data_IF_095148908676
#
_entry.id   IF_095148908676
#
_cell.length_a   1.000
_cell.length_b   1.000
_cell.length_c   1.000
_cell.angle_alpha   90.00
_cell.angle_beta   90.00
_cell.angle_gamma   90.00
#
_symmetry.space_group_name_H-M   'P 1'
#
loop_
_entity.id
_entity.type
_entity.pdbx_description
1 polymer ?
#
# COMPACT_ATOMS: atom_id res chain seq x y z
N UNK A 1 -5.48 -15.58 1.91
CA UNK A 1 -4.64 -16.21 0.42
C UNK A 1 -5.52 -15.16 -0.23
N UNK A 2 -4.46 -13.85 -0.51
CA UNK A 2 -4.83 -13.09 -1.45
C UNK A 2 -3.98 -13.11 -3.06
N UNK A 3 -4.70 -12.60 -3.98
CA UNK A 3 -4.08 -13.17 -5.24
C UNK A 3 -3.84 -11.53 -5.19
N UNK A 4 -2.49 -11.05 -5.25
CA UNK A 4 -1.89 -9.82 -5.99
C UNK A 4 -1.73 -9.98 -7.73
N UNK A 5 -2.50 -9.48 -8.41
CA UNK A 5 -2.27 -9.22 -10.09
C UNK A 5 -1.25 -7.97 -9.94
N UNK A 6 -0.30 -8.10 -10.30
CA UNK A 6 0.73 -7.05 -10.68
C UNK A 6 0.73 -6.75 -12.42
N UNK A 7 0.02 -5.86 -13.12
CA UNK A 7 0.23 -5.88 -14.11
C UNK A 7 2.07 -4.77 -15.20
N UNK A 8 2.85 -5.47 -15.91
CA UNK A 8 3.46 -4.62 -16.07
C UNK A 8 3.56 -4.00 -17.42
N UNK A 9 3.25 -2.88 -17.74
CA UNK A 9 3.02 -2.32 -19.11
C UNK A 9 4.54 -1.37 -19.34
N UNK A 10 5.44 -1.42 -20.71
CA UNK A 10 6.44 -1.27 -20.85
C UNK A 10 6.99 0.56 -20.64
N UNK A 11 7.77 0.58 -19.37
CA UNK A 11 7.89 1.66 -19.02
C UNK A 11 8.11 1.77 -17.30
N UNK A 12 8.88 0.95 -16.96
CA UNK A 12 9.78 1.25 -15.16
C UNK A 12 8.79 1.23 -14.09
N UNK A 13 7.58 1.38 -14.01
CA UNK A 13 6.61 1.11 -12.96
C UNK A 13 5.63 0.27 -13.10
N UNK A 14 5.62 -0.54 -11.96
CA UNK A 14 4.41 -1.38 -11.75
C UNK A 14 3.40 -1.05 -10.52
N UNK A 15 2.30 -1.46 -10.91
CA UNK A 15 1.17 -1.13 -10.08
C UNK A 15 1.08 -2.38 -9.22
N UNK A 16 0.96 -2.84 -8.11
CA UNK A 16 0.56 -3.44 -7.12
C UNK A 16 -1.15 -2.66 -6.29
N UNK A 17 -1.72 -3.75 -6.62
CA UNK A 17 -3.45 -3.35 -5.26
C UNK A 17 -2.98 -4.25 -4.26
N UNK A 18 -2.89 -2.94 -3.31
CA UNK A 18 -3.20 -3.27 -1.62
C UNK A 18 -4.67 -3.09 -1.03
N UNK A 19 -4.98 -4.78 -0.26
CA UNK A 19 -5.92 -4.12 0.56
C UNK A 19 -5.13 -4.15 2.10
N UNK A 20 -5.97 -2.97 2.45
CA UNK A 20 -5.66 -2.13 4.39
C UNK A 20 -6.52 -2.23 4.58
N UNK A 21 -6.41 -2.50 5.59
CA UNK A 21 -7.51 -2.73 6.45
C UNK A 21 -7.50 -1.53 7.88
N UNK A 22 -7.98 -0.62 8.23
CA UNK A 22 -7.73 0.23 8.89
C UNK A 22 -9.14 0.06 10.01
N UNK A 23 -8.38 0.11 11.25
CA UNK A 23 -9.35 -0.16 12.55
C UNK A 23 -9.39 1.63 13.22
N UNK A 24 -10.61 1.92 13.61
CA UNK A 24 -10.63 2.98 14.51
C UNK A 24 -10.97 2.25 16.06
N UNK A 25 -9.97 2.74 17.10
CA UNK A 25 -10.06 2.29 18.27
C UNK A 25 -10.44 3.50 19.30
N UNK A 26 -10.97 4.31 18.52
CA UNK A 26 -11.07 5.55 18.96
C UNK A 26 -13.19 5.68 18.97
N UNK A 27 -13.65 6.05 20.16
CA UNK A 27 -15.14 6.43 20.35
C UNK A 27 -15.78 7.37 19.15
N UNK A 28 -14.93 7.86 18.70
CA UNK A 28 -15.20 9.03 17.46
C UNK A 28 -15.03 8.57 15.93
N UNK A 29 -16.20 8.93 15.00
CA UNK A 29 -15.45 8.66 13.37
C UNK A 29 -14.49 9.64 13.40
N UNK A 30 -14.26 8.61 11.83
CA UNK A 30 -12.57 9.46 11.32
C UNK A 30 -13.13 9.43 10.09
N UNK A 31 -13.21 10.32 9.55
CA UNK A 31 -13.26 10.67 7.83
C UNK A 31 -12.08 11.52 7.50
N UNK A 32 -11.45 11.11 6.12
CA UNK A 32 -10.06 11.20 5.36
C UNK A 32 -10.59 11.58 4.30
N UNK A 33 -10.22 12.57 3.70
CA UNK A 33 -10.37 12.71 1.81
C UNK A 33 -9.71 11.91 1.13
N UNK A 34 -8.33 11.42 1.72
CA UNK A 34 -7.56 10.99 0.93
C UNK A 34 -6.55 10.13 1.81
N UNK A 35 -5.52 8.81 1.26
CA UNK A 35 -5.09 8.04 1.97
C UNK A 35 -3.52 7.97 0.94
N UNK A 36 -2.06 8.46 1.97
CA UNK A 36 -1.00 8.42 1.18
C UNK A 36 -0.48 7.18 2.60
N UNK A 37 0.15 6.28 1.70
CA UNK A 37 0.86 5.28 2.03
C UNK A 37 2.36 5.30 1.70
N UNK A 38 3.21 4.70 2.41
CA UNK A 38 4.79 4.17 2.13
C UNK A 38 4.84 2.56 2.37
N UNK A 39 5.22 1.77 1.89
CA UNK A 39 5.61 0.27 1.87
C UNK A 39 7.17 0.51 1.80
N UNK A 40 7.87 0.08 3.19
CA UNK A 40 9.13 -0.03 3.73
C UNK A 40 9.74 -1.35 3.63
N UNK A 41 10.46 -1.86 3.34
CA UNK A 41 11.11 -3.35 3.25
C UNK A 41 12.23 -2.86 3.61
N UNK A 42 12.93 -3.92 4.50
CA UNK A 42 14.26 -3.89 5.33
C UNK A 42 14.80 -2.33 4.94
N UNK A 43 14.08 -1.51 5.23
CA UNK A 43 14.37 -0.67 5.95
C UNK A 43 14.43 0.32 4.32
N UNK A 44 14.18 0.26 3.28
CA UNK A 44 13.90 0.67 1.92
C UNK A 44 12.23 0.97 1.44
N UNK A 45 12.35 1.87 0.68
CA UNK A 45 11.26 2.09 -0.03
C UNK A 45 10.88 1.03 -0.96
N UNK A 46 10.16 0.66 -0.85
CA UNK A 46 9.71 -0.56 -2.12
C UNK A 46 8.92 -0.15 -2.93
N UNK A 47 7.31 0.84 -2.03
CA UNK A 47 6.19 1.30 -3.19
C UNK A 47 5.76 2.27 -2.10
N UNK A 48 4.89 3.19 -3.25
CA UNK A 48 3.99 4.40 -2.41
C UNK A 48 2.98 4.41 -2.79
N UNK A 49 1.67 4.27 -2.58
CA UNK A 49 0.35 5.06 -2.76
C UNK A 49 0.02 6.31 -2.17
N UNK A 50 -0.95 7.09 -3.45
CA UNK A 50 -1.94 7.82 -3.27
C UNK A 50 -3.14 7.63 -3.40
N UNK A 51 -3.99 7.95 -2.65
CA UNK A 51 -5.20 7.97 -2.98
C UNK A 51 -5.69 8.92 -2.69
N UNK A 52 -6.58 9.46 -3.64
CA UNK A 52 -8.06 11.00 -3.34
C UNK A 52 -9.20 10.54 -2.93
N UNK A 53 -9.27 9.63 -2.54
CA UNK A 53 -10.61 8.56 -2.14
C UNK A 53 -10.97 8.83 -0.85
N UNK A 54 -12.51 9.48 -0.27
CA UNK A 54 -12.79 9.52 0.79
C UNK A 54 -13.34 8.45 1.56
N UNK A 55 -12.18 8.66 2.34
CA UNK A 55 -12.56 6.98 3.64
C UNK A 55 -13.24 7.75 4.78
N UNK A 56 -14.58 6.93 5.43
CA UNK A 56 -14.98 6.95 6.29
C UNK A 56 -14.56 5.76 7.29
N UNK A 57 -14.16 6.00 8.43
CA UNK A 57 -13.86 4.95 9.05
C UNK A 57 -14.60 5.10 11.33
N UNK A 58 -16.09 3.59 10.92
CA UNK A 58 -16.94 4.59 11.99
C UNK A 58 -16.42 3.84 13.39
N UNK A 59 -16.46 4.77 14.55
CA UNK A 59 -16.10 4.40 15.65
C UNK A 59 -15.99 3.25 15.96
N UNK A 60 -15.09 2.92 17.02
CA UNK A 60 -14.93 1.58 17.33
C UNK A 60 -15.13 0.29 16.23
N UNK A 61 -14.81 0.67 15.09
CA UNK A 61 -14.53 0.14 13.90
C UNK A 61 -14.00 -0.32 13.01
N UNK A 62 -13.87 -1.04 11.93
CA UNK A 62 -12.50 -1.30 10.86
C UNK A 62 -13.67 -0.65 9.30
N UNK A 63 -12.62 -0.65 8.58
CA UNK A 63 -12.79 -0.33 7.32
C UNK A 63 -11.78 -1.04 6.23
N UNK A 64 -12.25 -1.23 5.05
CA UNK A 64 -11.30 -1.99 4.05
C UNK A 64 -11.02 -0.93 3.00
N UNK A 65 -10.22 -0.64 3.12
CA UNK A 65 -9.63 0.28 1.43
C UNK A 65 -9.00 -0.46 0.66
N UNK A 66 -8.73 0.02 -0.61
CA UNK A 66 -8.16 -0.84 -1.40
C UNK A 66 -7.29 0.40 -2.04
N UNK A 67 -5.76 0.34 -2.25
CA UNK A 67 -4.99 1.55 -2.99
C UNK A 67 -3.76 0.69 -3.62
N UNK A 68 -4.06 1.54 -4.93
CA UNK A 68 -3.11 1.36 -6.14
C UNK A 68 -1.47 1.79 -5.42
N UNK A 69 -0.59 1.25 -5.29
CA UNK A 69 0.67 0.97 -4.48
C UNK A 69 1.49 1.43 -6.08
N UNK A 70 2.18 1.82 -6.59
CA UNK A 70 3.25 2.29 -7.22
C UNK A 70 4.61 1.95 -6.91
N UNK A 71 5.26 0.99 -7.99
CA UNK A 71 6.73 0.43 -7.17
C UNK A 71 7.31 0.24 -8.95
N UNK A 72 8.90 0.62 -8.61
CA UNK A 72 9.93 0.73 -9.78
C UNK A 72 10.75 -0.74 -9.78
N UNK A 73 10.92 -0.91 -11.14
CA UNK A 73 11.77 -2.54 -10.95
C UNK A 73 13.42 -2.17 -10.15
N UNK A 74 13.65 -0.81 -9.93
CA UNK A 74 14.80 -0.65 -9.38
C UNK A 74 14.42 -0.81 -8.02
N UNK A 75 13.74 -0.64 -7.02
CA UNK A 75 13.13 -0.74 -6.05
C UNK A 75 12.61 -2.53 -5.83
N UNK A 76 12.58 -2.84 -6.78
CA UNK A 76 12.03 -4.48 -6.51
C UNK A 76 13.21 -5.17 -6.72
N UNK A 77 14.75 -4.92 -7.51
CA UNK A 77 15.80 -6.17 -7.49
C UNK A 77 16.58 -5.62 -6.51
N UNK A 78 16.61 -4.29 -6.10
CA UNK A 78 17.19 -4.17 -4.70
C UNK A 78 16.88 -4.74 -3.43
N UNK A 79 15.51 -4.93 -3.65
CA UNK A 79 14.67 -6.15 -2.56
C UNK A 79 15.45 -7.59 -2.60
N UNK A 80 15.47 -7.77 -4.16
CA UNK A 80 15.43 -9.31 -4.12
C UNK A 80 17.30 -9.29 -3.73
N UNK A 81 18.26 -8.82 -4.20
CA UNK A 81 19.64 -8.73 -3.18
C UNK A 81 19.32 -8.46 -1.92
N UNK A 82 19.14 -8.01 -1.19
CA UNK A 82 18.74 -7.91 0.47
C UNK A 82 18.23 -9.23 0.72
N UNK A 83 17.28 -9.89 0.07
CA UNK A 83 16.99 -11.21 0.54
C UNK A 83 17.52 -12.55 0.44
N UNK A 84 19.11 -12.10 -0.70
CA UNK A 84 20.43 -13.01 -0.89
C UNK A 84 21.30 -13.45 -0.05
N UNK A 85 21.44 -11.72 0.68
CA UNK A 85 22.19 -11.63 1.56
C UNK A 85 22.04 -12.33 3.16
N UNK A 86 21.41 -12.93 3.20
CA UNK A 86 20.30 -13.62 4.27
C UNK A 86 20.54 -15.61 4.26
#
# INVERSE_FOLDING_TARGET
MGRYRATAKHGTRTAAALDLRVINPNDRDFDASGVSLQLNLNGQRLAQAVSSQAIFVPRLGETRIQVEASTTLFDLARQLLVLQER
#
